data_IF_757554233085
#
_entry.id   IF_757554233085
#
_cell.length_a   1.000
_cell.length_b   1.000
_cell.length_c   1.000
_cell.angle_alpha   90.00
_cell.angle_beta   90.00
_cell.angle_gamma   90.00
#
_symmetry.space_group_name_H-M   'P 1'
#
loop_
_entity.id
_entity.type
_entity.pdbx_description
1 polymer ?
#
# COMPACT_ATOMS: atom_id res chain seq x y z
N UNK A 1 -2.33 5.63 17.26
CA UNK A 1 -1.64 4.55 17.35
C UNK A 1 -2.04 3.19 16.34
N UNK A 2 -3.13 3.01 16.44
CA UNK A 2 -3.98 2.63 15.00
C UNK A 2 -3.55 3.03 13.99
N UNK A 3 -3.38 4.48 13.68
CA UNK A 3 -3.42 4.65 12.33
C UNK A 3 -1.85 4.56 12.31
N UNK A 4 -0.92 4.38 13.10
CA UNK A 4 0.42 4.61 13.02
C UNK A 4 0.97 2.86 12.91
N UNK A 5 0.41 2.24 13.50
CA UNK A 5 0.23 0.59 13.19
C UNK A 5 -0.06 0.34 11.66
N UNK A 6 -1.29 0.84 11.19
CA UNK A 6 -1.43 0.39 9.50
C UNK A 6 -0.60 0.82 8.96
N UNK A 7 0.81 2.43 9.00
CA UNK A 7 1.30 2.94 8.36
C UNK A 7 2.52 1.88 8.45
N UNK A 8 2.92 1.43 9.16
CA UNK A 8 3.91 0.48 9.41
C UNK A 8 3.37 -1.02 8.57
N UNK A 9 2.57 -1.27 9.37
CA UNK A 9 1.91 -2.60 8.41
C UNK A 9 2.05 -2.38 6.64
N UNK A 10 1.57 -1.03 6.68
CA UNK A 10 1.63 -0.85 5.01
C UNK A 10 2.92 -1.06 4.40
N UNK A 11 3.81 -0.42 5.10
CA UNK A 11 5.31 -0.47 4.46
C UNK A 11 5.89 -1.57 4.35
N UNK A 12 5.59 -2.82 5.63
CA UNK A 12 5.95 -3.82 5.57
C UNK A 12 5.33 -4.31 4.28
N UNK A 13 4.05 -4.70 4.21
CA UNK A 13 3.19 -5.33 2.97
C UNK A 13 4.26 -5.13 1.49
N UNK A 14 4.24 -3.35 1.63
CA UNK A 14 4.81 -3.40 0.39
C UNK A 14 6.40 -3.58 0.04
N UNK A 15 7.06 -3.97 0.86
CA UNK A 15 8.53 -4.68 1.06
C UNK A 15 8.44 -5.91 0.76
N UNK A 16 7.49 -6.94 1.17
CA UNK A 16 6.85 -8.16 0.54
C UNK A 16 6.33 -8.03 -0.94
N UNK A 17 6.05 -6.93 -1.60
CA UNK A 17 5.37 -6.82 -2.84
C UNK A 17 6.84 -7.02 -3.67
N UNK A 18 7.68 -5.19 -3.73
CA UNK A 18 8.77 -5.60 -4.22
C UNK A 18 9.58 -6.59 -4.21
N UNK A 19 10.09 -7.54 -2.54
CA UNK A 19 10.58 -8.65 -2.40
C UNK A 19 10.55 -9.33 -3.79
N UNK A 20 9.55 -9.40 -3.55
CA UNK A 20 8.75 -10.77 -4.42
C UNK A 20 8.72 -10.60 -5.83
N UNK A 21 8.57 -9.27 -6.34
CA UNK A 21 9.22 -8.77 -7.93
C UNK A 21 10.12 -9.18 -8.11
N UNK A 22 11.53 -8.07 -7.07
CA UNK A 22 12.87 -8.68 -7.34
C UNK A 22 12.94 -10.25 -7.96
N UNK A 23 12.30 -11.22 -7.06
CA UNK A 23 12.76 -12.42 -7.01
C UNK A 23 12.12 -13.09 -8.52
N UNK A 24 11.38 -12.70 -9.13
CA UNK A 24 10.37 -13.03 -10.32
C UNK A 24 11.54 -12.21 -11.14
N UNK A 25 11.84 -11.30 -11.15
CA UNK A 25 12.34 -10.14 -11.95
C UNK A 25 13.78 -11.34 -12.21
N UNK A 26 14.71 -11.85 -11.20
CA UNK A 26 16.03 -12.44 -11.53
C UNK A 26 15.91 -13.72 -12.63
N UNK A 27 14.69 -13.90 -13.24
CA UNK A 27 14.42 -15.03 -14.04
C UNK A 27 14.27 -13.97 -15.55
N UNK A 28 14.38 -13.17 -15.34
CA UNK A 28 14.37 -11.89 -16.66
C UNK A 28 13.23 -11.41 -16.85
N UNK A 29 12.00 -11.45 -15.78
CA UNK A 29 10.83 -10.60 -16.02
C UNK A 29 10.91 -9.20 -15.82
N UNK A 30 10.07 -8.26 -16.04
CA UNK A 30 10.18 -6.72 -15.75
C UNK A 30 9.18 -6.48 -14.87
N UNK A 31 8.49 -7.10 -13.62
CA UNK A 31 7.69 -7.34 -12.82
C UNK A 31 7.72 -5.66 -11.74
N UNK A 32 6.66 -5.03 -11.75
CA UNK A 32 6.43 -3.87 -11.05
C UNK A 32 5.76 -4.27 -9.84
N UNK A 33 6.13 -4.66 -8.81
CA UNK A 33 5.66 -5.08 -7.25
C UNK A 33 4.95 -4.07 -6.48
N UNK A 34 5.31 -2.33 -7.08
CA UNK A 34 4.67 -1.69 -6.19
C UNK A 34 3.02 -1.38 -6.55
N UNK A 35 3.51 -1.44 -7.73
CA UNK A 35 1.53 -1.10 -8.59
C UNK A 35 0.46 -2.10 -7.56
N UNK A 36 0.50 -2.92 -7.90
CA UNK A 36 -0.14 -4.23 -7.48
C UNK A 36 -0.36 -3.89 -6.00
N UNK A 37 0.66 -3.50 -5.24
CA UNK A 37 0.59 -3.04 -3.81
C UNK A 37 -0.80 -2.05 -3.73
N UNK A 38 -0.28 -0.85 -3.84
CA UNK A 38 -1.11 0.05 -4.24
C UNK A 38 -2.97 -0.16 -4.38
N UNK A 39 -3.07 -1.24 -4.96
CA UNK A 39 -4.63 -1.89 -5.50
C UNK A 39 -5.23 -2.51 -4.16
N UNK A 40 -3.99 -3.60 -3.76
CA UNK A 40 -4.58 -4.37 -2.46
C UNK A 40 -4.28 -3.63 -1.06
N UNK A 41 -3.46 -2.21 -1.09
CA UNK A 41 -3.57 -2.18 -0.04
C UNK A 41 -4.99 -1.24 0.02
N UNK A 42 -5.26 -0.28 -0.71
CA UNK A 42 -6.38 0.19 -0.93
C UNK A 42 -7.95 -0.59 -0.91
N UNK A 43 -8.17 -1.61 -1.16
CA UNK A 43 -8.68 -2.68 -0.39
C UNK A 43 -8.53 -3.43 1.05
N UNK A 44 -7.42 -2.91 1.32
CA UNK A 44 -7.33 -3.56 2.43
C UNK A 44 -7.80 -2.15 3.46
N UNK A 45 -7.41 -1.00 3.02
CA UNK A 45 -7.39 0.03 3.90
C UNK A 45 -9.39 0.41 3.78
N UNK A 46 -9.99 0.37 2.59
CA UNK A 46 -11.50 0.47 3.21
C UNK A 46 -12.25 -0.73 3.22
N UNK A 47 -11.55 -1.94 3.81
CA UNK A 47 -12.13 -2.75 4.34
C UNK A 47 -11.55 -2.46 6.07
N UNK A 48 -10.56 -2.03 6.18
CA UNK A 48 -10.89 -1.66 7.85
C UNK A 48 -11.32 -0.54 7.89
N UNK A 49 -11.71 0.48 7.19
CA UNK A 49 -12.56 1.68 7.34
C UNK A 49 -14.26 1.32 7.75
N UNK A 50 -14.74 0.29 7.16
CA UNK A 50 -15.67 -0.41 6.63
C UNK A 50 -15.68 -1.13 8.46
N UNK A 51 -15.44 -2.24 8.53
CA UNK A 51 -14.92 -2.37 10.22
C UNK A 51 -15.22 -1.77 11.06
N UNK A 52 -14.29 -0.81 11.16
CA UNK A 52 -14.07 0.73 12.24
C UNK A 52 -16.12 1.10 12.05
N UNK A 53 -16.36 1.30 11.04
CA UNK A 53 -17.42 2.60 11.55
C UNK A 53 -18.46 1.18 11.79
N UNK A 54 -18.98 -0.30 11.45
CA UNK A 54 -19.78 -0.87 11.57
C UNK A 54 -19.57 -1.35 12.82
N UNK A 55 -18.77 -1.89 13.48
CA UNK A 55 -18.43 -3.15 14.74
C UNK A 55 -17.67 -2.07 15.88
N UNK A 56 -16.80 -1.19 15.55
CA UNK A 56 -16.02 0.19 16.26
C UNK A 56 -17.31 1.33 16.84
N UNK A 57 -18.21 1.78 15.74
CA UNK A 57 -18.89 2.84 16.42
C UNK A 57 -18.32 4.18 15.35
N UNK A 58 -16.96 3.83 14.92
CA UNK A 58 -16.47 5.11 14.80
C UNK A 58 -17.16 5.83 13.89
N UNK A 59 -17.01 7.05 14.07
CA UNK A 59 -17.96 7.95 12.81
C UNK A 59 -16.86 7.84 11.67
N UNK A 60 -18.17 8.09 10.42
CA UNK A 60 -17.64 8.17 9.14
C UNK A 60 -16.57 9.38 8.91
N UNK A 61 -16.33 10.21 9.29
CA UNK A 61 -15.83 11.23 9.29
C UNK A 61 -14.66 10.97 9.73
N UNK A 62 -14.31 10.52 10.86
CA UNK A 62 -13.13 10.01 11.44
C UNK A 62 -12.61 8.82 10.77
N UNK A 63 -13.28 7.82 9.94
CA UNK A 63 -12.29 6.74 9.21
C UNK A 63 -11.93 7.47 8.16
N UNK A 64 -12.68 7.82 7.54
CA UNK A 64 -11.74 9.54 6.15
C UNK A 64 -11.12 9.92 6.42
N UNK A 65 -10.46 10.53 7.93
CA UNK A 65 -9.43 11.44 8.26
C UNK A 65 -8.39 10.37 8.28
N UNK A 66 -9.13 9.27 9.06
CA UNK A 66 -7.61 8.10 9.39
C UNK A 66 -7.10 7.14 7.83
N UNK A 67 -7.86 7.17 6.64
CA UNK A 67 -8.27 6.60 5.45
C UNK A 67 -7.09 7.33 4.88
N UNK A 68 -6.73 8.24 5.22
CA UNK A 68 -5.98 9.43 3.92
C UNK A 68 -4.35 9.21 4.76
N UNK A 69 -4.19 9.20 5.75
CA UNK A 69 -2.70 8.83 5.97
C UNK A 69 -2.11 7.06 5.76
N UNK A 70 -3.36 6.61 6.28
CA UNK A 70 -3.65 5.00 6.25
C UNK A 70 -3.10 4.36 4.74
N UNK A 71 -3.75 4.99 3.69
CA UNK A 71 -3.93 4.69 2.24
C UNK A 71 -2.89 5.55 1.61
N UNK A 72 -2.45 6.83 1.84
CA UNK A 72 -1.89 8.28 1.31
C UNK A 72 -0.45 7.84 1.53
N UNK A 73 0.10 7.58 2.71
CA UNK A 73 1.96 7.58 2.86
C UNK A 73 2.38 6.38 2.26
N UNK A 74 1.99 4.90 2.77
CA UNK A 74 2.35 3.60 1.74
C UNK A 74 2.18 3.56 0.35
N UNK A 75 1.13 4.41 -0.60
CA UNK A 75 0.75 4.35 -1.66
C UNK A 75 1.73 5.22 -2.16
N UNK A 76 1.95 6.65 -1.76
CA UNK A 76 2.61 7.78 -2.39
C UNK A 76 4.42 7.06 -2.52
N UNK A 77 4.78 6.02 -1.15
CA UNK A 77 6.15 5.40 -1.49
C UNK A 77 5.92 4.93 -2.55
N UNK A 78 5.02 3.74 -2.41
CA UNK A 78 4.52 2.53 -3.82
C UNK A 78 4.79 3.07 -5.15
N UNK A 79 4.21 4.48 -5.12
CA UNK A 79 4.18 5.21 -6.23
C UNK A 79 5.79 5.60 -6.75
N UNK A 80 6.12 6.02 -5.89
CA UNK A 80 7.68 6.78 -6.02
C UNK A 80 8.24 5.52 -6.82
N UNK A 81 8.40 4.19 -6.03
CA UNK A 81 9.53 3.24 -6.23
C UNK A 81 9.02 2.48 -7.91
N UNK A 82 7.22 2.56 -7.85
CA UNK A 82 6.99 2.14 -9.30
C UNK A 82 7.16 3.34 -10.62
N UNK A 83 7.64 4.70 -10.34
CA UNK A 83 7.95 5.48 -11.07
C UNK A 83 9.91 5.21 -10.96
N UNK A 84 10.50 4.86 -9.90
CA UNK A 84 12.12 4.38 -10.31
C UNK A 84 12.29 3.11 -11.18
N UNK A 85 11.11 1.99 -10.88
CA UNK A 85 11.37 1.18 -11.63
C UNK A 85 10.99 1.49 -13.26
N UNK A 86 10.20 2.03 -13.37
CA UNK A 86 9.62 2.52 -15.03
C UNK A 86 11.08 3.24 -15.75
N UNK A 87 11.47 4.20 -14.87
CA UNK A 87 12.58 4.64 -15.31
C UNK A 87 13.51 3.55 -15.49
N UNK A 88 14.14 3.01 -14.78
CA UNK A 88 15.45 1.95 -15.27
C UNK A 88 15.02 1.50 -15.70
N UNK A 89 13.61 1.10 -16.62
CA UNK A 89 13.33 0.13 -17.86
C UNK A 89 13.78 0.93 -18.72
N UNK A 90 13.39 1.99 -19.05
CA UNK A 90 13.47 2.82 -20.14
C UNK A 90 14.83 3.53 -20.29
N UNK A 91 16.08 3.00 -19.78
CA UNK A 91 17.00 2.88 -20.24
C UNK A 91 17.51 1.79 -21.03
#
# INVERSE_FOLDING_TARGET
MHILMLIVLGHLVLAAFVLAAGLINRGGNTVDGARPFILVWLLISIANGVVGVVQAGIPVLNEIGAFIPIFGVPAVVAWYLSRRHQSRLKV
#
